data_IF_130106040991
#
_entry.id   IF_130106040991
#
_cell.length_a   1.000
_cell.length_b   1.000
_cell.length_c   1.000
_cell.angle_alpha   90.00
_cell.angle_beta   90.00
_cell.angle_gamma   90.00
#
_symmetry.space_group_name_H-M   'P 1'
#
loop_
_entity.id
_entity.type
_entity.pdbx_description
1 polymer ?
#
# COMPACT_ATOMS: atom_id res chain seq x y z
N UNK A 1 58.47 19.57 -47.26
CA UNK A 1 56.36 18.58 -48.06
C UNK A 1 56.20 16.98 -47.81
N UNK A 2 55.83 16.51 -46.97
CA UNK A 2 55.51 15.55 -46.78
C UNK A 2 55.98 14.04 -47.06
N UNK A 3 55.88 12.81 -45.94
CA UNK A 3 54.73 12.15 -45.31
C UNK A 3 54.89 11.20 -44.12
N UNK A 4 54.43 11.18 -42.96
CA UNK A 4 54.60 10.37 -41.75
C UNK A 4 53.33 9.07 -42.12
N UNK A 5 54.27 7.90 -42.15
CA UNK A 5 53.24 6.63 -42.11
C UNK A 5 53.63 5.97 -41.06
N UNK A 6 52.70 5.98 -39.44
CA UNK A 6 52.48 4.57 -38.61
C UNK A 6 53.33 3.48 -38.05
N UNK A 7 52.82 3.66 -36.82
CA UNK A 7 52.44 2.09 -36.36
C UNK A 7 53.59 2.18 -34.87
N UNK A 8 53.15 1.21 -33.87
CA UNK A 8 52.72 0.62 -33.02
C UNK A 8 52.18 1.21 -31.38
N UNK A 9 51.11 0.98 -30.73
CA UNK A 9 50.80 -0.42 -30.55
C UNK A 9 50.79 -0.19 -28.65
N UNK A 10 49.51 0.25 -28.29
CA UNK A 10 49.52 0.54 -27.03
C UNK A 10 48.29 -0.18 -26.67
N UNK A 11 48.78 -1.39 -25.74
CA UNK A 11 47.70 -2.64 -25.34
C UNK A 11 47.76 -2.56 -24.20
N UNK A 12 47.35 -1.74 -22.63
CA UNK A 12 47.22 -1.87 -21.39
C UNK A 12 45.69 -1.82 -21.22
N UNK A 13 45.53 -3.18 -20.62
CA UNK A 13 44.56 -3.40 -19.80
C UNK A 13 43.51 -2.69 -19.39
N UNK A 14 42.29 -2.33 -19.83
CA UNK A 14 40.84 -1.70 -18.86
C UNK A 14 40.02 -3.09 -18.27
N UNK A 15 40.68 -3.12 -16.89
CA UNK A 15 40.13 -3.97 -16.03
C UNK A 15 38.71 -3.22 -15.54
N UNK A 16 37.75 -3.04 -16.47
CA UNK A 16 36.71 -2.05 -15.63
C UNK A 16 35.77 -2.91 -14.59
N UNK A 17 36.12 -2.84 -13.23
CA UNK A 17 34.53 -3.65 -12.23
C UNK A 17 33.40 -2.67 -12.35
N UNK A 18 32.85 -3.31 -13.27
CA UNK A 18 31.23 -2.95 -13.35
C UNK A 18 30.76 -3.22 -11.91
N UNK A 19 30.67 -2.78 -10.74
CA UNK A 19 30.12 -2.30 -9.73
C UNK A 19 28.40 -2.84 -9.39
N UNK A 20 27.96 -3.44 -9.24
CA UNK A 20 26.61 -3.77 -9.87
C UNK A 20 26.29 -2.76 -8.42
N UNK A 21 25.62 -1.90 -8.23
CA UNK A 21 24.74 -0.97 -6.97
C UNK A 21 23.59 -1.79 -7.55
N UNK A 22 23.54 -2.28 -5.65
CA UNK A 22 22.36 -2.96 -5.24
C UNK A 22 21.72 -1.86 -5.14
N UNK A 23 20.74 -1.12 -5.89
CA UNK A 23 19.66 -0.08 -5.12
C UNK A 23 18.78 -1.02 -3.97
N UNK A 24 19.19 -0.44 -3.21
CA UNK A 24 18.10 -0.97 -2.03
C UNK A 24 16.90 0.01 -2.12
N UNK A 25 15.99 -0.72 -1.60
CA UNK A 25 14.36 0.05 -1.84
C UNK A 25 14.58 0.91 -1.29
N UNK A 26 14.30 2.30 -1.57
CA UNK A 26 14.03 3.54 -1.47
C UNK A 26 12.87 3.35 -0.15
N UNK A 27 13.06 3.50 1.34
CA UNK A 27 12.12 3.45 2.26
C UNK A 27 11.29 4.37 2.22
N UNK A 28 10.24 3.78 2.11
CA UNK A 28 9.07 4.68 2.40
C UNK A 28 8.99 5.56 3.22
N UNK A 29 9.09 7.25 3.25
CA UNK A 29 8.90 8.03 4.06
C UNK A 29 7.96 8.09 4.81
N UNK A 30 7.70 7.41 6.11
CA UNK A 30 6.15 7.36 7.37
C UNK A 30 5.41 8.32 6.69
N UNK A 31 4.07 8.72 5.63
CA UNK A 31 4.01 9.67 5.71
C UNK A 31 2.33 10.19 6.52
N UNK A 32 2.57 11.39 7.47
CA UNK A 32 1.74 11.99 7.51
C UNK A 32 -0.18 11.84 7.03
N UNK A 33 -0.34 11.22 5.59
CA UNK A 33 -1.22 10.80 4.70
C UNK A 33 -2.00 10.24 5.87
N UNK A 34 -3.12 10.57 6.59
CA UNK A 34 -4.37 10.07 7.15
C UNK A 34 -5.54 9.33 6.34
N UNK A 35 -5.51 9.69 5.25
CA UNK A 35 -6.57 8.85 4.30
C UNK A 35 -6.46 7.31 3.59
N UNK A 36 -5.31 7.22 3.90
CA UNK A 36 -5.46 5.44 4.70
C UNK A 36 -4.53 5.30 5.45
N UNK A 37 -5.30 4.56 6.65
CA UNK A 37 -5.06 4.08 7.77
C UNK A 37 -3.58 2.92 7.78
N UNK A 38 -2.59 3.50 8.32
CA UNK A 38 -1.55 2.94 8.50
C UNK A 38 -1.31 2.97 9.94
N UNK A 39 0.38 1.86 9.69
CA UNK A 39 0.62 1.51 11.41
C UNK A 39 1.54 3.13 11.34
N UNK A 40 0.80 3.67 12.67
CA UNK A 40 1.70 4.90 12.94
C UNK A 40 3.17 4.72 13.51
N UNK A 41 3.89 3.56 13.33
CA UNK A 41 5.45 3.60 14.37
C UNK A 41 6.27 3.47 12.54
N UNK A 42 5.23 2.71 11.31
CA UNK A 42 5.88 1.90 10.19
C UNK A 42 5.67 2.81 9.50
N UNK A 43 4.82 3.50 9.20
CA UNK A 43 3.95 4.25 7.84
C UNK A 43 3.29 2.97 6.95
N UNK A 44 2.93 1.93 7.47
CA UNK A 44 2.65 0.77 6.20
C UNK A 44 1.32 0.95 6.56
N UNK A 45 0.53 0.69 5.20
CA UNK A 45 -0.92 0.15 4.88
C UNK A 45 -1.52 -0.83 5.43
N UNK A 46 -2.73 -0.45 6.35
CA UNK A 46 -3.50 -1.83 6.99
C UNK A 46 -2.48 -2.79 7.90
N UNK A 47 -1.96 -1.63 8.78
CA UNK A 47 -1.06 -2.55 9.46
C UNK A 47 0.20 -3.70 9.04
N UNK A 48 0.46 -3.23 7.37
CA UNK A 48 1.23 -4.45 7.05
C UNK A 48 0.29 -5.67 6.13
N UNK A 49 -1.34 -5.62 6.35
CA UNK A 49 -1.86 -6.93 6.21
C UNK A 49 -1.66 -6.79 4.89
N UNK A 50 -2.02 -8.16 4.24
CA UNK A 50 -2.40 -7.67 2.57
C UNK A 50 -3.81 -7.54 2.17
N UNK A 51 -3.93 -6.53 1.43
CA UNK A 51 -5.64 -6.15 1.59
C UNK A 51 -6.05 -7.31 0.23
N UNK A 52 -5.63 -8.32 -0.57
CA UNK A 52 -6.02 -9.11 -1.20
C UNK A 52 -6.08 -10.24 -0.70
N UNK A 53 -5.64 -10.29 0.37
CA UNK A 53 -5.76 -11.74 0.89
C UNK A 53 -7.46 -12.19 1.69
N UNK A 54 -8.08 -10.70 1.56
CA UNK A 54 -9.25 -10.84 2.79
C UNK A 54 -10.53 -11.08 1.81
N UNK A 55 -10.01 -11.35 0.08
CA UNK A 55 -10.86 -11.82 -1.07
C UNK A 55 -10.32 -13.10 -1.55
N UNK A 56 -8.96 -13.20 -1.35
CA UNK A 56 -8.40 -14.73 -1.60
C UNK A 56 -8.68 -15.86 -0.85
N UNK A 57 -8.27 -15.31 0.54
CA UNK A 57 -8.07 -16.59 1.53
C UNK A 57 -9.33 -16.06 2.42
N UNK A 58 -10.33 -15.27 2.17
CA UNK A 58 -11.00 -14.67 3.50
C UNK A 58 -10.72 -14.50 4.80
N UNK A 59 -9.43 -14.27 5.34
CA UNK A 59 -9.00 -13.58 6.40
C UNK A 59 -7.96 -12.80 6.22
N UNK A 60 -7.15 -11.97 7.45
CA UNK A 60 -6.23 -11.58 7.22
C UNK A 60 -5.01 -11.92 6.99
N UNK A 61 -3.73 -11.83 6.26
CA UNK A 61 -2.76 -12.31 5.91
C UNK A 61 -1.22 -11.46 6.36
N UNK A 62 -0.50 -11.63 6.95
CA UNK A 62 0.81 -10.81 7.09
C UNK A 62 1.14 -10.14 5.84
N UNK A 63 1.57 -9.42 5.33
CA UNK A 63 2.70 -9.32 4.07
C UNK A 63 4.17 -9.70 4.49
N UNK A 64 4.85 -9.28 3.34
CA UNK A 64 5.93 -9.77 3.64
C UNK A 64 6.99 -8.18 3.17
N UNK A 65 7.85 -7.68 3.55
CA UNK A 65 8.65 -6.64 3.34
C UNK A 65 9.47 -6.72 2.08
N UNK A 66 9.47 -7.75 0.98
CA UNK A 66 9.94 -8.47 -0.17
C UNK A 66 8.80 -8.47 -1.20
N UNK A 67 7.74 -8.11 -0.55
CA UNK A 67 6.78 -7.53 -1.65
C UNK A 67 5.71 -6.60 -1.37
N UNK A 68 6.80 -5.24 -1.94
CA UNK A 68 6.05 -3.51 -1.11
C UNK A 68 5.36 -3.12 -2.30
N UNK A 69 4.57 -2.21 -1.97
CA UNK A 69 3.89 -1.44 -3.27
C UNK A 69 3.47 0.06 -2.73
N UNK A 70 3.95 0.78 -3.15
CA UNK A 70 3.13 2.46 -3.03
C UNK A 70 1.76 3.02 -3.98
N UNK A 71 0.25 2.98 -3.26
CA UNK A 71 -0.59 3.51 -4.18
C UNK A 71 -1.19 4.14 -2.74
N UNK A 72 -1.62 5.10 -3.11
CA UNK A 72 -2.64 6.49 -2.60
C UNK A 72 -2.09 7.14 -1.58
N UNK A 73 -0.89 7.43 -1.98
CA UNK A 73 -0.04 7.52 -0.84
C UNK A 73 0.92 6.97 0.42
N UNK A 74 0.56 5.55 0.44
CA UNK A 74 0.75 4.91 1.28
C UNK A 74 1.64 3.32 0.66
N UNK A 75 2.69 2.80 1.52
CA UNK A 75 3.17 1.71 1.32
C UNK A 75 2.60 0.23 2.00
N UNK A 76 2.38 -0.61 1.05
CA UNK A 76 1.63 -2.00 0.98
C UNK A 76 2.48 -2.97 1.04
N UNK A 77 1.99 -3.84 1.73
CA UNK A 77 3.02 -5.50 1.92
C UNK A 77 1.85 -6.22 1.25
N UNK A 78 2.75 -7.54 0.76
CA UNK A 78 1.65 -8.48 0.23
C UNK A 78 2.15 -9.70 0.79
N UNK A 79 1.16 -10.93 0.92
CA UNK A 79 1.92 -12.11 1.22
C UNK A 79 2.39 -12.61 -0.08
N UNK A 80 2.64 -12.25 -0.98
CA UNK A 80 3.46 -12.99 -2.84
C UNK A 80 3.02 -11.58 -3.15
N UNK A 81 4.13 -12.30 -4.69
CA UNK A 81 4.06 -11.56 -5.97
C UNK A 81 2.97 -11.28 -6.28
N UNK A 82 2.19 -12.11 -6.60
CA UNK A 82 0.67 -12.54 -7.24
C UNK A 82 0.02 -11.75 -6.57
N UNK A 83 0.14 -11.53 -5.12
CA UNK A 83 -1.51 -10.59 -4.77
C UNK A 83 -0.70 -8.96 -4.67
N UNK A 84 0.40 -8.53 -4.79
CA UNK A 84 1.23 -7.19 -5.17
C UNK A 84 0.52 -6.73 -6.26
N UNK A 85 0.54 -8.00 -7.58
CA UNK A 85 0.47 -7.79 -9.03
C UNK A 85 -1.28 -7.45 -9.15
N UNK A 86 -1.79 -8.26 -8.22
CA UNK A 86 -3.55 -8.17 -8.52
C UNK A 86 -3.80 -6.73 -7.76
N UNK A 87 -3.22 -6.13 -6.37
CA UNK A 87 -3.45 -5.29 -6.39
C UNK A 87 -3.25 -3.74 -6.93
N UNK A 88 -2.13 -4.05 -7.48
CA UNK A 88 -1.59 -2.83 -8.44
C UNK A 88 -2.33 -2.80 -9.55
N UNK A 89 -2.83 -3.82 -10.36
CA UNK A 89 -3.88 -4.12 -11.31
C UNK A 89 -5.12 -3.41 -11.08
N UNK A 90 -5.87 -3.43 -9.80
CA UNK A 90 -7.27 -2.85 -9.26
C UNK A 90 -7.08 -2.43 -8.20
N UNK A 91 -6.87 -1.31 -7.68
CA UNK A 91 -6.26 -0.94 -5.98
C UNK A 91 -7.41 -0.71 -5.68
N UNK A 92 -8.39 0.16 -6.32
CA UNK A 92 -9.57 0.81 -5.95
C UNK A 92 -10.71 -0.73 -5.60
N UNK A 93 -10.37 -1.78 -5.91
CA UNK A 93 -10.89 -3.03 -5.58
C UNK A 93 -10.73 -3.49 -4.19
N UNK A 94 -9.55 -3.89 -4.48
CA UNK A 94 -8.85 -4.68 -2.89
C UNK A 94 -8.29 -3.20 -1.58
N UNK A 95 -7.84 -2.65 -1.58
CA UNK A 95 -8.30 -1.01 -0.97
C UNK A 95 -9.31 -1.24 0.08
N UNK A 96 -9.10 -1.25 1.40
CA UNK A 96 -10.45 -1.42 2.11
C UNK A 96 -11.13 0.23 1.59
N UNK A 97 -12.03 0.39 1.51
CA UNK A 97 -13.48 1.53 1.59
C UNK A 97 -13.26 2.29 2.71
N UNK A 98 -13.07 3.79 2.47
CA UNK A 98 -12.65 5.10 3.58
C UNK A 98 -12.07 4.65 4.15
N UNK A 99 -10.35 4.29 3.03
CA UNK A 99 -9.10 4.25 3.45
C UNK A 99 -8.51 2.99 4.89
N UNK A 100 -9.52 2.34 5.06
CA UNK A 100 -9.68 1.42 6.13
C UNK A 100 -10.01 2.10 7.72
N UNK A 101 -10.63 3.59 7.31
CA UNK A 101 -11.39 4.02 8.76
C UNK A 101 -13.16 2.83 8.44
N UNK A 102 -13.44 2.90 10.23
CA UNK A 102 -14.57 2.34 10.45
C UNK A 102 -15.87 3.05 9.51
N UNK A 103 -16.26 2.39 9.24
CA UNK A 103 -17.78 2.84 8.39
C UNK A 103 -18.76 3.49 9.57
N UNK A 104 -18.76 2.77 10.56
CA UNK A 104 -19.96 3.50 11.89
C UNK A 104 -19.71 4.65 12.31
N UNK A 105 -17.87 4.55 12.46
CA UNK A 105 -17.27 6.16 12.12
C UNK A 105 -17.89 7.12 11.11
N UNK A 106 -17.26 6.81 10.62
CA UNK A 106 -17.59 7.82 9.00
C UNK A 106 -18.95 8.27 8.90
N UNK A 107 -19.92 7.48 9.05
CA UNK A 107 -21.41 7.73 9.17
C UNK A 107 -21.50 8.65 10.19
N UNK A 108 -20.86 8.97 11.07
CA UNK A 108 -20.82 9.77 12.43
C UNK A 108 -20.28 10.91 12.11
N UNK A 109 -19.76 11.37 10.54
CA UNK A 109 -18.87 12.43 10.60
C UNK A 109 -17.61 12.46 11.01
N UNK A 110 -16.79 11.18 11.27
CA UNK A 110 -15.90 11.40 11.84
C UNK A 110 -14.63 9.79 11.31
N UNK A 111 -13.35 10.29 11.27
CA UNK A 111 -12.43 9.26 11.38
C UNK A 111 -11.93 8.29 12.21
N UNK A 112 -12.32 6.95 12.03
CA UNK A 112 -11.65 6.20 13.35
C UNK A 112 -11.29 4.98 12.23
N UNK A 113 -9.72 4.39 12.92
CA UNK A 113 -8.62 3.54 12.45
C UNK A 113 -10.24 2.44 12.81
N UNK A 114 -9.65 1.38 11.46
CA UNK A 114 -10.58 0.16 11.58
C UNK A 114 -9.12 -0.83 11.92
N UNK A 115 -9.66 -2.24 12.30
CA UNK A 115 -8.69 -2.96 12.59
C UNK A 115 -8.53 -4.37 11.48
N UNK A 116 -7.12 -4.51 11.33
CA UNK A 116 -7.36 -5.34 10.63
C UNK A 116 -8.22 -6.47 10.04
N UNK A 117 -7.82 -7.12 11.94
CA UNK A 117 -8.57 -8.68 12.04
C UNK A 117 -9.88 -8.32 12.28
N UNK A 118 -10.67 -7.30 11.97
CA UNK A 118 -12.10 -6.76 12.37
C UNK A 118 -12.59 -6.33 11.15
N UNK A 119 -13.14 -7.31 9.93
CA UNK A 119 -13.72 -6.73 8.61
C UNK A 119 -14.48 -7.66 8.13
N UNK A 120 -15.37 -7.06 7.18
CA UNK A 120 -15.95 -7.44 6.43
C UNK A 120 -16.17 -7.42 4.86
N UNK A 121 -16.31 -8.46 4.34
CA UNK A 121 -16.22 -7.95 2.39
C UNK A 121 -17.65 -8.09 2.19
N UNK A 122 -18.11 -7.16 2.17
CA UNK A 122 -19.52 -6.90 1.36
C UNK A 122 -19.58 -6.61 0.05
N UNK A 123 -20.53 -7.11 -0.91
CA UNK A 123 -20.42 -6.37 -2.48
C UNK A 123 -18.91 -6.49 -3.15
N UNK A 124 -18.64 -7.30 -3.11
CA UNK A 124 -16.73 -7.33 -3.82
C UNK A 124 -16.17 -5.83 -2.96
N UNK A 125 -16.30 -5.58 -1.90
CA UNK A 125 -15.72 -4.15 -0.81
C UNK A 125 -14.73 -4.50 0.26
N UNK A 126 -13.92 -4.50 0.53
CA UNK A 126 -13.44 -4.51 2.04
C UNK A 126 -13.82 -3.40 3.10
N UNK A 127 -14.27 -3.88 3.95
CA UNK A 127 -14.64 -3.06 4.89
C UNK A 127 -13.89 -3.44 6.32
N UNK A 128 -13.05 -2.42 7.22
CA UNK A 128 -12.65 -2.64 8.24
C UNK A 128 -13.25 -1.66 9.26
N UNK A 129 -13.36 -2.44 10.60
CA UNK A 129 -14.23 -1.64 12.16
C UNK A 129 -13.25 -1.96 13.19
N UNK A 130 -13.69 -0.90 14.21
CA UNK A 130 -12.67 -0.40 15.13
C UNK A 130 -12.81 -1.83 16.21
N UNK A 131 -14.14 -2.65 16.51
CA UNK A 131 -14.47 -3.60 16.73
C UNK A 131 -15.34 -4.52 16.45
N UNK A 132 -15.39 -5.84 17.40
CA UNK A 132 -16.41 -6.89 16.55
C UNK A 132 -18.04 -6.07 16.89
N UNK A 133 -18.63 -5.24 17.35
CA UNK A 133 -19.79 -5.28 17.49
C UNK A 133 -19.61 -4.10 16.55
N UNK A 134 -19.26 -3.47 16.49
CA UNK A 134 -19.16 -2.51 15.20
C UNK A 134 -19.60 -3.02 13.75
N UNK A 135 -19.16 -4.04 13.23
CA UNK A 135 -19.22 -4.87 12.21
C UNK A 135 -20.37 -5.79 12.38
N UNK A 136 -20.76 -6.40 13.59
CA UNK A 136 -21.86 -6.97 13.32
C UNK A 136 -22.95 -6.43 13.39
N UNK A 137 -23.23 -4.61 13.94
CA UNK A 137 -23.76 -3.72 13.61
C UNK A 137 -24.04 -3.41 12.20
N UNK A 138 -22.58 -3.14 11.29
CA UNK A 138 -22.95 -3.09 10.13
C UNK A 138 -23.99 -3.96 8.95
N UNK A 139 -24.77 -3.07 8.32
CA UNK A 139 -25.88 -3.06 7.81
C UNK A 139 -25.56 -3.10 5.86
N UNK A 140 -25.46 -1.61 5.80
CA UNK A 140 -25.77 -0.44 4.45
C UNK A 140 -24.63 0.36 4.86
N UNK A 141 -23.32 0.17 3.77
CA UNK A 141 -22.53 1.28 3.64
C UNK A 141 -23.06 2.95 3.28
N UNK A 142 -24.27 3.32 3.22
CA UNK A 142 -24.99 4.17 2.15
C UNK A 142 -24.63 5.49 2.95
N UNK A 143 -24.73 5.22 4.42
CA UNK A 143 -24.57 6.60 5.58
C UNK A 143 -23.08 6.92 5.61
N UNK A 144 -22.06 6.16 5.77
CA UNK A 144 -20.89 6.52 5.41
C UNK A 144 -20.62 6.87 3.94
N UNK A 145 -21.20 6.24 3.05
CA UNK A 145 -20.85 6.88 1.49
C UNK A 145 -21.38 8.58 1.51
N UNK A 146 -22.30 8.41 1.92
CA UNK A 146 -22.77 10.31 2.42
C UNK A 146 -21.72 10.94 3.16
N UNK A 147 -21.18 10.70 4.02
CA UNK A 147 -20.11 11.45 4.93
C UNK A 147 -18.91 11.37 3.98
N UNK A 148 -18.63 10.56 4.11
CA UNK A 148 -17.01 10.20 3.26
C UNK A 148 -16.50 11.51 2.58
N UNK A 149 -17.31 12.20 1.86
CA UNK A 149 -16.19 13.67 1.05
C UNK A 149 -15.88 14.21 2.11
N UNK A 150 -17.22 14.88 3.54
CA UNK A 150 -16.84 15.44 4.29
C UNK A 150 -15.17 15.35 5.22
N UNK A 151 -15.72 13.97 5.97
CA UNK A 151 -14.68 13.33 6.82
C UNK A 151 -12.94 13.32 5.89
N UNK A 152 -13.22 12.74 4.63
CA UNK A 152 -11.65 13.08 3.70
C UNK A 152 -11.12 13.99 3.31
N UNK A 153 -12.07 15.01 3.44
CA UNK A 153 -11.47 16.82 3.29
C UNK A 153 -10.68 16.65 4.52
N UNK A 154 -10.86 16.84 6.00
CA UNK A 154 -10.48 16.91 7.10
C UNK A 154 -9.30 15.99 7.56
N UNK A 155 -8.44 15.10 6.37
CA UNK A 155 -8.04 14.35 6.76
C UNK A 155 -6.65 14.79 6.31
N UNK A 156 -5.34 14.40 6.80
CA UNK A 156 -3.76 14.98 5.96
C UNK A 156 -3.60 14.19 4.89
N UNK A 157 -3.51 14.88 3.42
CA UNK A 157 -2.93 13.62 2.60
C UNK A 157 -1.57 13.40 2.43
#
# INVERSE_FOLDING_TARGET
MAFTTTLTGVLACGALCAGLACAAPAAATPGLNERVVADPASGIALFGYDPVAYFTEGRPVLGKPLFEAEWGGAAWRFASAANRAAFLSAPEVYAPQFGGHDPLAVARGRAAAGHPQVFAVLRDRLYLFRSPDARDSFVDPAPAVAEWPAVERDLTP
#
